data_IF_107396080429
#
_entry.id   IF_107396080429
#
_cell.length_a   1.000
_cell.length_b   1.000
_cell.length_c   1.000
_cell.angle_alpha   90.00
_cell.angle_beta   90.00
_cell.angle_gamma   90.00
#
_symmetry.space_group_name_H-M   'P 1'
#
loop_
_entity.id
_entity.type
_entity.pdbx_description
1 polymer ?
#
# COMPACT_ATOMS: atom_id res chain seq x y z
N UNK A 1 11.36 83.04 24.20
CA UNK A 1 10.15 82.76 24.12
C UNK A 1 10.05 82.16 22.29
N UNK A 2 10.45 82.48 21.44
CA UNK A 2 10.73 82.12 19.85
C UNK A 2 10.29 80.21 19.94
N UNK A 3 11.65 79.61 20.89
CA UNK A 3 11.75 78.08 20.52
C UNK A 3 10.72 77.48 21.21
N UNK A 4 10.00 78.05 22.87
CA UNK A 4 9.03 77.58 23.26
C UNK A 4 7.64 77.77 22.53
N UNK A 5 7.23 78.78 21.82
CA UNK A 5 6.73 78.82 20.63
C UNK A 5 5.98 77.20 19.53
N UNK A 6 7.61 77.73 19.16
CA UNK A 6 7.73 76.47 17.91
C UNK A 6 7.39 74.76 18.35
N UNK A 7 7.89 74.54 19.78
CA UNK A 7 7.40 73.74 19.93
C UNK A 7 5.91 73.37 20.63
N UNK A 8 5.06 74.45 20.94
CA UNK A 8 4.18 74.03 21.17
C UNK A 8 3.06 73.71 19.82
N UNK A 9 3.66 75.15 18.97
CA UNK A 9 2.66 74.68 18.00
C UNK A 9 2.95 72.93 17.21
N UNK A 10 4.14 72.62 17.32
CA UNK A 10 4.66 71.24 16.42
C UNK A 10 3.94 70.42 17.65
N UNK A 11 3.63 70.54 19.06
CA UNK A 11 2.63 69.25 19.04
C UNK A 11 1.06 69.60 18.74
N UNK A 12 0.54 71.14 19.10
CA UNK A 12 -0.45 70.74 18.59
C UNK A 12 -0.94 70.25 17.02
N UNK A 13 0.06 70.53 16.72
CA UNK A 13 -0.31 69.48 15.11
C UNK A 13 0.28 68.04 14.87
N UNK A 14 0.54 67.29 15.93
CA UNK A 14 0.61 66.22 16.07
C UNK A 14 -0.47 65.74 16.79
N UNK A 15 -0.93 66.82 17.49
CA UNK A 15 -2.71 66.35 18.42
C UNK A 15 -3.44 66.10 16.83
N UNK A 16 -3.84 67.44 16.10
CA UNK A 16 -4.44 67.44 15.20
C UNK A 16 -4.45 66.68 14.46
N UNK A 17 -2.97 66.03 13.89
CA UNK A 17 -2.83 64.84 12.71
C UNK A 17 -3.57 63.59 13.58
N UNK A 18 -3.22 63.26 14.69
CA UNK A 18 -3.47 62.06 15.65
C UNK A 18 -5.34 62.04 15.55
N UNK A 19 -6.05 63.69 15.90
CA UNK A 19 -7.32 63.33 16.14
C UNK A 19 -8.10 63.54 14.48
N UNK A 20 -7.43 63.65 13.45
CA UNK A 20 -7.82 63.87 12.23
C UNK A 20 -8.47 62.40 11.35
N UNK A 21 -7.98 61.33 12.68
CA UNK A 21 -8.28 59.97 11.97
C UNK A 21 -7.52 59.46 10.98
N UNK A 22 -6.70 59.80 9.96
CA UNK A 22 -5.60 59.31 9.32
C UNK A 22 -4.89 58.38 9.60
N UNK A 23 -4.92 57.59 10.99
CA UNK A 23 -4.16 56.44 11.23
C UNK A 23 -5.01 55.32 10.52
N UNK A 24 -4.95 55.09 8.97
CA UNK A 24 -5.53 54.04 8.24
C UNK A 24 -4.57 52.52 9.24
N UNK A 25 -5.56 52.46 10.11
CA UNK A 25 -5.42 50.66 10.65
C UNK A 25 -5.23 50.03 9.94
N UNK A 26 -4.05 49.67 8.80
CA UNK A 26 -3.99 48.67 7.66
C UNK A 26 -3.92 47.20 8.97
N UNK A 27 -5.03 46.64 10.24
CA UNK A 27 -4.99 45.44 10.40
C UNK A 27 -5.68 44.09 8.84
N UNK A 28 -4.66 43.50 8.57
CA UNK A 28 -4.96 42.63 7.86
C UNK A 28 -5.27 41.20 8.70
N UNK A 29 -6.47 41.41 8.38
CA UNK A 29 -7.24 40.17 8.87
C UNK A 29 -6.93 38.61 8.41
N UNK A 30 -5.64 37.83 8.48
CA UNK A 30 -5.50 37.18 7.92
C UNK A 30 -7.04 36.00 8.23
N UNK A 31 -8.09 35.30 7.82
CA UNK A 31 -8.94 34.84 8.43
C UNK A 31 -7.78 33.33 7.79
N UNK A 32 -7.59 32.58 8.66
CA UNK A 32 -6.81 31.43 9.00
C UNK A 32 -7.95 30.16 8.48
N UNK A 33 -8.62 30.15 7.13
CA UNK A 33 -9.88 29.55 6.65
C UNK A 33 -8.99 28.24 6.78
N UNK A 34 -9.61 27.25 7.90
CA UNK A 34 -9.44 25.88 7.66
C UNK A 34 -9.19 25.16 6.83
N UNK A 35 -8.05 24.60 6.03
CA UNK A 35 -8.10 23.98 5.02
C UNK A 35 -8.90 22.81 5.02
N UNK A 36 -10.05 22.15 4.31
CA UNK A 36 -11.03 21.09 5.14
C UNK A 36 -9.89 19.49 4.85
N UNK A 37 -9.35 19.22 5.92
CA UNK A 37 -8.60 18.06 6.13
C UNK A 37 -10.09 16.76 5.81
N UNK A 38 -10.32 16.61 4.67
CA UNK A 38 -11.07 15.24 3.89
C UNK A 38 -10.26 14.23 4.13
N UNK A 39 -10.57 13.33 4.76
CA UNK A 39 -10.10 11.71 4.67
C UNK A 39 -10.13 11.15 3.05
N UNK A 40 -9.15 10.98 2.70
CA UNK A 40 -8.94 10.36 1.22
C UNK A 40 -9.86 8.64 1.38
N UNK A 41 -10.51 7.87 0.50
CA UNK A 41 -10.75 6.64 0.31
C UNK A 41 -9.60 6.01 0.54
N UNK A 42 -9.22 4.48 1.11
CA UNK A 42 -7.90 3.82 0.69
C UNK A 42 -8.99 2.27 0.94
N UNK A 43 -8.93 1.63 0.09
CA UNK A 43 -9.30 0.49 -0.11
C UNK A 43 -8.62 -0.85 -1.01
N UNK A 44 -8.52 -2.03 -0.26
CA UNK A 44 -7.69 -3.18 -0.62
C UNK A 44 -8.64 -3.86 -0.20
N UNK A 45 -8.77 -5.14 -1.92
CA UNK A 45 -10.14 -5.88 -1.84
C UNK A 45 -8.92 -7.25 -2.24
N UNK A 46 -9.35 -8.29 -1.46
CA UNK A 46 -8.49 -9.17 -2.07
C UNK A 46 -9.76 -10.88 -2.34
N UNK A 47 -9.64 -10.81 -3.55
CA UNK A 47 -10.52 -12.06 -4.00
C UNK A 47 -9.71 -13.59 -4.01
N UNK A 48 -10.36 -14.45 -3.62
CA UNK A 48 -9.67 -15.82 -3.66
C UNK A 48 -10.23 -16.46 -5.05
N UNK A 49 -9.61 -16.94 -5.46
CA UNK A 49 -10.41 -18.42 -6.82
C UNK A 49 -10.95 -19.04 -5.70
N UNK A 50 -12.25 -19.94 -6.98
CA UNK A 50 -13.26 -20.95 -6.20
C UNK A 50 -12.37 -22.19 -5.27
N UNK A 51 -11.58 -21.86 -5.07
CA UNK A 51 -10.76 -23.40 -4.03
C UNK A 51 -11.12 -23.20 -2.50
N UNK A 52 -12.39 -23.43 -2.26
CA UNK A 52 -12.31 -23.44 -0.51
C UNK A 52 -11.03 -24.70 0.03
N UNK A 53 -10.66 -24.20 0.89
CA UNK A 53 -9.43 -24.98 1.37
C UNK A 53 -8.08 -25.03 0.70
N UNK A 54 -6.91 -23.84 1.09
CA UNK A 54 -5.97 -23.95 0.64
C UNK A 54 -4.95 -25.53 0.61
N UNK A 55 -5.30 -26.28 0.82
CA UNK A 55 -4.43 -27.65 0.77
C UNK A 55 -4.06 -27.53 -0.22
N UNK A 56 -2.01 -27.88 -0.17
CA UNK A 56 -1.31 -28.00 -1.71
C UNK A 56 -1.54 -29.83 -1.39
N UNK A 57 -2.01 -30.05 -2.71
CA UNK A 57 -1.90 -31.18 -3.20
C UNK A 57 -1.11 -31.58 -4.39
N UNK A 58 -0.03 -32.59 -4.26
CA UNK A 58 0.90 -32.03 -5.18
C UNK A 58 1.97 -33.46 -5.28
N UNK A 59 2.34 -34.00 -6.09
CA UNK A 59 2.78 -35.00 -6.35
C UNK A 59 4.75 -34.76 -7.10
N UNK A 60 5.50 -35.22 -7.32
CA UNK A 60 6.86 -34.84 -8.45
C UNK A 60 6.05 -35.22 -9.60
N UNK A 61 6.85 -34.33 -10.08
CA UNK A 61 6.42 -34.09 -11.58
C UNK A 61 5.38 -33.18 -11.45
N UNK A 62 4.20 -32.68 -10.94
CA UNK A 62 3.32 -31.90 -11.00
C UNK A 62 3.24 -30.34 -10.83
N UNK A 63 2.77 -29.75 -11.40
CA UNK A 63 2.85 -28.03 -11.14
C UNK A 63 1.57 -27.71 -10.53
N UNK A 64 1.25 -27.16 -9.63
CA UNK A 64 -0.14 -26.79 -8.88
C UNK A 64 0.15 -25.04 -9.03
N UNK A 65 -1.29 -24.33 -9.78
CA UNK A 65 -1.01 -22.74 -9.63
C UNK A 65 -2.74 -22.18 -8.51
N UNK A 66 -2.34 -21.74 -7.57
CA UNK A 66 -3.38 -20.98 -7.04
C UNK A 66 -3.69 -19.80 -7.42
N UNK A 67 -4.89 -19.28 -7.96
CA UNK A 67 -5.04 -17.77 -8.32
C UNK A 67 -5.58 -17.00 -6.93
N UNK A 68 -5.33 -15.90 -7.09
CA UNK A 68 -6.16 -14.66 -6.33
C UNK A 68 -6.29 -13.58 -7.27
N UNK A 69 -7.05 -12.72 -6.96
CA UNK A 69 -7.08 -11.05 -7.22
C UNK A 69 -6.69 -10.11 -5.88
N UNK A 70 -6.45 -9.16 -6.30
CA UNK A 70 -5.79 -8.01 -5.83
C UNK A 70 -6.77 -6.93 -6.74
N UNK A 71 -7.75 -6.18 -5.70
CA UNK A 71 -8.29 -4.77 -6.76
C UNK A 71 -8.09 -3.51 -5.29
N UNK A 72 -8.39 -2.34 -5.75
CA UNK A 72 -8.00 -1.00 -5.03
C UNK A 72 -9.96 -0.26 -4.99
N UNK A 73 -11.10 -1.30 -5.22
CA UNK A 73 -12.20 -1.10 -5.43
C UNK A 73 -13.01 -1.93 -4.77
N UNK A 74 -13.82 -1.61 -4.20
CA UNK A 74 -15.11 -2.81 -4.17
C UNK A 74 -16.66 -2.16 -4.32
N UNK A 75 -16.93 -2.81 -5.32
CA UNK A 75 -17.78 -2.41 -5.80
C UNK A 75 -17.96 -0.78 -6.77
N UNK A 76 -19.24 -0.71 -7.93
CA UNK A 76 -19.41 0.79 -8.44
C UNK A 76 -19.21 1.96 -7.23
N UNK A 77 -18.50 2.74 -8.00
CA UNK A 77 -17.71 4.12 -7.25
C UNK A 77 -17.02 3.94 -5.98
N UNK A 78 -16.69 2.58 -5.11
CA UNK A 78 -15.50 2.62 -4.53
C UNK A 78 -14.24 1.99 -4.36
N UNK A 79 -14.00 3.51 -5.25
CA UNK A 79 -11.90 3.00 -5.36
C UNK A 79 -10.93 3.86 -4.44
N UNK A 80 -10.02 3.80 -4.46
CA UNK A 80 -9.14 4.24 -3.88
C UNK A 80 -8.98 5.29 -4.54
N UNK A 81 -8.82 6.64 -3.65
CA UNK A 81 -8.63 8.03 -3.77
C UNK A 81 -7.01 8.54 -3.76
N UNK A 82 -6.21 7.38 -3.42
CA UNK A 82 -4.72 7.81 -3.41
C UNK A 82 -4.07 6.56 -4.32
N UNK A 83 -2.57 6.62 -4.55
CA UNK A 83 -1.70 5.67 -5.34
C UNK A 83 -1.45 4.52 -3.91
N UNK A 84 -1.52 3.58 -4.25
CA UNK A 84 -0.81 2.35 -3.87
C UNK A 84 0.09 1.68 -4.09
N UNK A 85 0.77 1.30 -3.23
CA UNK A 85 2.12 0.42 -3.27
C UNK A 85 1.57 -0.80 -2.98
N UNK A 86 1.70 -2.37 -3.54
CA UNK A 86 1.22 -3.37 -3.02
C UNK A 86 2.39 -3.99 -2.56
N UNK A 87 2.59 -4.81 -1.55
CA UNK A 87 3.25 -5.64 -1.05
C UNK A 87 2.74 -7.48 -0.40
N UNK A 88 3.25 -8.31 -1.51
CA UNK A 88 2.92 -9.72 -1.51
C UNK A 88 3.83 -10.46 -0.70
N UNK A 89 4.00 -11.08 0.53
CA UNK A 89 4.57 -12.10 1.62
C UNK A 89 3.98 -13.35 1.50
N UNK A 90 4.83 -14.16 1.78
CA UNK A 90 4.07 -15.67 2.22
C UNK A 90 5.31 -16.60 2.43
N UNK A 91 4.86 -17.18 3.52
CA UNK A 91 6.36 -18.36 4.38
C UNK A 91 5.81 -20.22 4.31
N UNK A 92 6.63 -20.47 3.27
CA UNK A 92 6.51 -21.56 2.86
C UNK A 92 7.69 -22.80 3.67
N UNK A 93 8.44 -22.32 4.81
CA UNK A 93 9.41 -22.86 5.11
C UNK A 93 8.77 -24.46 5.45
N UNK A 94 7.75 -24.66 5.84
CA UNK A 94 7.10 -25.72 6.01
C UNK A 94 6.83 -26.68 4.71
N UNK A 95 6.50 -26.16 3.44
CA UNK A 95 6.83 -26.77 2.41
C UNK A 95 7.76 -27.29 2.25
N UNK A 96 9.22 -26.68 1.61
CA UNK A 96 10.41 -26.37 1.43
C UNK A 96 11.13 -27.45 2.66
N UNK A 97 10.44 -27.79 3.95
CA UNK A 97 10.51 -29.12 4.62
C UNK A 97 10.45 -30.72 4.69
N UNK A 98 9.20 -30.46 3.91
CA UNK A 98 8.52 -31.35 3.37
C UNK A 98 8.99 -31.97 2.50
N UNK A 99 8.45 -31.09 1.13
CA UNK A 99 9.01 -31.17 -0.09
C UNK A 99 10.23 -31.05 -0.85
N UNK A 100 11.02 -31.83 -0.16
CA UNK A 100 13.03 -31.51 -1.36
C UNK A 100 12.51 -30.85 -2.39
N UNK A 101 13.19 -30.02 -3.08
CA UNK A 101 13.55 -29.40 -4.15
C UNK A 101 12.02 -28.78 -5.00
N UNK A 102 11.15 -28.58 -4.29
CA UNK A 102 10.17 -27.88 -4.33
C UNK A 102 10.46 -26.08 -5.10
N UNK A 103 9.90 -26.14 -6.27
CA UNK A 103 10.19 -24.70 -6.66
C UNK A 103 8.67 -23.65 -6.50
N UNK A 104 8.44 -22.80 -5.96
CA UNK A 104 7.44 -22.04 -5.52
C UNK A 104 8.09 -20.43 -6.53
N UNK A 105 6.84 -20.00 -7.11
CA UNK A 105 7.18 -18.53 -7.80
C UNK A 105 5.82 -18.13 -7.79
N UNK A 106 5.66 -16.56 -7.73
CA UNK A 106 4.30 -16.05 -7.74
C UNK A 106 4.46 -15.34 -9.58
N UNK A 107 3.52 -15.25 -10.14
CA UNK A 107 3.02 -14.51 -11.31
C UNK A 107 1.80 -13.52 -11.40
N UNK A 108 2.35 -12.44 -12.10
CA UNK A 108 1.15 -11.62 -12.60
C UNK A 108 0.62 -11.66 -14.40
N UNK A 109 -0.35 -11.89 -14.27
CA UNK A 109 -0.71 -12.36 -15.77
C UNK A 109 0.11 -13.23 -16.69
N UNK A 110 0.66 -14.30 -15.99
CA UNK A 110 1.63 -15.43 -16.35
C UNK A 110 2.88 -14.89 -16.57
N UNK A 111 3.53 -13.96 -16.28
CA UNK A 111 4.77 -13.75 -15.70
C UNK A 111 5.27 -13.53 -14.65
N UNK A 112 6.48 -14.57 -14.63
CA UNK A 112 6.82 -14.76 -13.08
C UNK A 112 7.64 -13.45 -12.83
N UNK A 113 6.80 -12.39 -11.19
CA UNK A 113 7.28 -11.94 -10.36
C UNK A 113 7.90 -11.94 -9.31
N UNK A 114 8.09 -13.09 -8.74
CA UNK A 114 8.67 -13.49 -7.76
C UNK A 114 9.23 -14.57 -7.27
N UNK A 115 9.60 -15.47 -6.57
CA UNK A 115 10.12 -16.33 -6.33
C UNK A 115 10.05 -16.80 -4.83
N UNK A 116 9.52 -17.61 -4.17
CA UNK A 116 10.41 -18.24 -3.05
C UNK A 116 11.84 -18.49 -2.90
N UNK A 117 12.72 -17.84 -1.64
CA UNK A 117 14.13 -17.63 -1.70
C UNK A 117 14.38 -19.37 -0.73
N UNK A 118 15.60 -19.16 -0.98
CA UNK A 118 16.21 -21.12 -0.27
C UNK A 118 15.43 -21.12 1.34
N UNK A 119 15.00 -20.60 1.91
CA UNK A 119 14.32 -20.47 3.02
C UNK A 119 12.60 -20.99 2.86
N UNK A 120 12.22 -20.78 1.83
CA UNK A 120 10.52 -20.61 1.73
C UNK A 120 9.97 -19.29 1.86
N UNK A 121 10.78 -18.27 2.30
CA UNK A 121 10.42 -17.12 2.30
C UNK A 121 9.76 -16.40 0.86
N UNK A 122 8.93 -16.15 0.30
CA UNK A 122 8.31 -15.14 -0.76
C UNK A 122 7.89 -13.90 -0.33
N UNK A 123 8.92 -12.83 -0.99
CA UNK A 123 8.85 -11.56 -1.04
C UNK A 123 8.57 -10.28 -2.09
N UNK A 124 7.27 -10.17 -2.62
CA UNK A 124 7.05 -9.59 -3.87
C UNK A 124 6.16 -8.00 -3.54
N UNK A 125 7.39 -6.79 -3.89
CA UNK A 125 7.02 -5.30 -3.51
C UNK A 125 6.31 -4.71 -5.12
N UNK A 126 5.41 -4.42 -5.26
CA UNK A 126 5.39 -2.98 -6.61
C UNK A 126 5.07 -1.46 -5.67
N UNK A 127 5.67 -0.47 -6.15
CA UNK A 127 5.09 1.02 -5.80
C UNK A 127 4.65 1.23 -7.04
N UNK A 128 3.57 1.93 -6.77
CA UNK A 128 2.43 2.51 -7.61
C UNK A 128 1.58 0.96 -8.41
N UNK A 129 1.21 0.45 -7.64
CA UNK A 129 0.80 -0.83 -8.07
C UNK A 129 -0.56 -0.89 -8.61
N UNK A 130 -1.57 0.30 -8.09
CA UNK A 130 -2.55 0.66 -8.13
C UNK A 130 -2.87 2.51 -7.97
N UNK A 131 -3.34 3.27 -9.04
CA UNK A 131 -3.26 4.58 -8.89
C UNK A 131 -4.72 5.14 -8.78
N UNK A 132 -4.65 6.76 -8.18
CA UNK A 132 -5.77 6.76 -7.85
C UNK A 132 -6.74 7.22 -8.77
N UNK A 133 -8.04 6.61 -8.10
CA UNK A 133 -9.05 6.98 -8.59
C UNK A 133 -9.32 6.24 -10.12
N UNK A 134 -8.40 5.45 -10.11
CA UNK A 134 -8.42 4.39 -11.40
C UNK A 134 -9.09 3.17 -10.61
N UNK A 135 -10.04 2.51 -11.09
CA UNK A 135 -10.20 0.91 -10.50
C UNK A 135 -9.63 -0.03 -11.70
N UNK A 136 -8.94 -1.10 -10.85
CA UNK A 136 -8.08 -1.61 -11.11
C UNK A 136 -8.01 -2.71 -10.49
N UNK A 137 -7.87 -4.10 -10.93
CA UNK A 137 -7.63 -5.72 -10.83
C UNK A 137 -6.82 -6.44 -11.03
N UNK A 138 -6.10 -6.53 -10.30
CA UNK A 138 -4.54 -7.28 -10.64
C UNK A 138 -4.92 -9.17 -10.47
N UNK A 139 -4.46 -9.82 -11.21
CA UNK A 139 -4.59 -11.41 -11.02
C UNK A 139 -3.41 -11.85 -10.91
N UNK A 140 -3.15 -12.69 -9.50
CA UNK A 140 -1.79 -13.33 -9.73
C UNK A 140 -2.08 -14.73 -9.42
N UNK A 141 -0.95 -15.19 -9.38
CA UNK A 141 -1.12 -16.72 -9.65
C UNK A 141 0.60 -17.79 -8.36
N UNK A 142 0.18 -17.94 -7.53
CA UNK A 142 0.83 -18.67 -7.06
C UNK A 142 1.39 -20.11 -7.63
N UNK A 143 2.36 -20.36 -7.97
CA UNK A 143 2.63 -21.63 -8.57
C UNK A 143 3.29 -22.59 -8.07
N UNK A 144 3.42 -23.57 -7.41
CA UNK A 144 4.10 -24.97 -7.11
C UNK A 144 4.69 -25.78 -8.25
N UNK A 145 5.98 -26.13 -7.87
CA UNK A 145 6.13 -27.21 -8.84
C UNK A 145 7.32 -27.96 -8.04
N UNK A 146 7.20 -29.19 -8.35
CA UNK A 146 8.11 -30.43 -7.51
C UNK A 146 8.48 -31.29 -8.62
N UNK A 147 10.16 -31.16 -9.17
CA UNK A 147 10.42 -31.75 -10.35
C UNK A 147 10.47 -33.11 -9.52
N UNK A 148 10.73 -33.91 -10.45
CA UNK A 148 10.57 -35.67 -10.23
C UNK A 148 12.27 -35.88 -9.85
N UNK A 149 12.83 -36.39 -8.76
CA UNK A 149 14.21 -36.69 -7.85
C UNK A 149 13.82 -37.58 -7.05
N UNK A 150 15.00 -38.17 -6.99
CA UNK A 150 15.30 -39.20 -5.74
C UNK A 150 14.88 -39.38 -4.88
N UNK A 151 14.93 -37.72 -4.44
CA UNK A 151 14.84 -36.76 -3.01
C UNK A 151 13.16 -36.94 -2.87
N UNK A 152 12.59 -36.20 -3.92
CA UNK A 152 11.44 -35.99 -4.05
C UNK A 152 10.39 -37.46 -4.21
N UNK A 153 10.72 -38.69 -4.70
CA UNK A 153 9.88 -39.81 -4.42
C UNK A 153 10.16 -40.81 -3.22
N UNK A 154 11.64 -40.11 -2.08
CA UNK A 154 11.72 -40.71 -0.95
C UNK A 154 10.74 -40.16 -0.28
N UNK A 155 10.38 -38.74 -0.23
CA UNK A 155 9.92 -38.16 0.47
C UNK A 155 8.05 -38.50 0.77
N UNK A 156 7.37 -39.02 -0.52
CA UNK A 156 5.87 -39.22 -0.08
C UNK A 156 5.56 -40.48 -0.10
N UNK A 157 7.16 -41.40 0.59
CA UNK A 157 6.90 -42.54 1.13
C UNK A 157 6.75 -43.08 2.57
N UNK A 158 6.78 -41.95 2.77
CA UNK A 158 7.04 -41.13 4.73
C UNK A 158 5.25 -40.71 4.98
N UNK A 159 4.63 -40.35 4.32
CA UNK A 159 3.23 -40.32 4.80
C UNK A 159 2.90 -38.68 4.33
N UNK A 160 1.42 -38.66 4.35
CA UNK A 160 0.83 -37.63 3.97
C UNK A 160 1.14 -35.81 5.19
N UNK A 161 1.53 -35.18 4.54
CA UNK A 161 1.56 -33.84 5.34
C UNK A 161 0.65 -33.20 4.32
N UNK A 162 -0.48 -32.57 5.43
CA UNK A 162 -1.41 -30.89 4.98
C UNK A 162 -0.34 -29.45 5.20
N UNK A 163 -0.26 -29.53 4.27
CA UNK A 163 0.75 -28.21 4.23
C UNK A 163 0.30 -27.16 4.04
N UNK A 164 -0.18 -26.17 5.61
CA UNK A 164 -1.12 -24.71 5.34
C UNK A 164 -0.34 -24.20 4.82
N UNK A 165 -0.73 -23.40 3.28
CA UNK A 165 -0.41 -22.35 3.31
C UNK A 165 -0.98 -21.06 3.22
N UNK A 166 -0.20 -20.07 3.54
CA UNK A 166 -0.60 -18.87 4.29
C UNK A 166 -0.04 -17.46 3.41
N UNK A 167 -0.86 -16.66 2.65
CA UNK A 167 -0.11 -15.05 1.75
C UNK A 167 -0.57 -14.12 2.80
N UNK A 168 0.24 -13.24 2.77
CA UNK A 168 -0.41 -11.89 3.41
C UNK A 168 0.09 -10.33 2.23
N UNK A 169 -1.14 -9.81 2.05
CA UNK A 169 -1.19 -9.25 1.15
C UNK A 169 -1.61 -7.82 2.00
N UNK A 170 -0.45 -6.69 1.34
CA UNK A 170 -0.43 -5.14 2.35
C UNK A 170 -0.68 -4.95 1.32
N UNK A 171 -1.39 -3.48 0.93
CA UNK A 171 -1.79 -2.22 0.61
C UNK A 171 -1.12 -1.19 1.45
N UNK A 172 0.15 -0.12 0.87
CA UNK A 172 -0.02 1.04 1.82
C UNK A 172 0.27 2.16 0.61
N UNK A 173 -0.53 3.21 1.02
CA UNK A 173 -1.16 4.82 0.98
C UNK A 173 0.20 5.65 1.05
N UNK A 174 0.56 6.45 0.12
CA UNK A 174 1.38 7.97 0.25
C UNK A 174 0.74 8.75 0.25
N UNK A 175 0.80 9.68 1.36
CA UNK A 175 -0.12 11.00 1.26
C UNK A 175 0.67 12.23 1.18
#
# INVERSE_FOLDING_TARGET
MRKALIITMLLLMIMTSLNAGTLAIYTSTVELRAVPITAKRFVLDVGRGSADEFDLWIAPGDTVSYYFTISNSAGEGRQSEVDMDLVIEADFSSVYQALPGILISLTEAGLQVGAADGSGRLSYSQSKAFAASVPEEKMFSLVFSWPDSEAARQSIMSGRSILPLSIYIRGTQHV
#
